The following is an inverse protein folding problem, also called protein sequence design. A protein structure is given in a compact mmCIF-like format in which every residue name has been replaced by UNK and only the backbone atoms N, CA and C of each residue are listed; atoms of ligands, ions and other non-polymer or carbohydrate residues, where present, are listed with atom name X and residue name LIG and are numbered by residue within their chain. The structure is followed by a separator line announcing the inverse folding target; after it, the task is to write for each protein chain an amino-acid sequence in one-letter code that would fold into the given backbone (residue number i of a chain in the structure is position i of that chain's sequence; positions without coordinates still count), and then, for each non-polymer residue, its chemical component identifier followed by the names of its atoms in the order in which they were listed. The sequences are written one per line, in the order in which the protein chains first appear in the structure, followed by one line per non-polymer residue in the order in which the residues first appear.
data_IF_138520313338
#
_entry.id   IF_138520313338
#
_cell.length_a   1.000
_cell.length_b   1.000
_cell.length_c   1.000
_cell.angle_alpha   90.00
_cell.angle_beta   90.00
_cell.angle_gamma   90.00
#
_symmetry.space_group_name_H-M   'P 1'
#
loop_
_entity.id
_entity.type
_entity.pdbx_description
1 polymer ?
#
# COMPACT_ATOMS: atom_id res chain seq x y z
N UNK A 1 19.72 49.85 -46.16
CA UNK A 1 17.88 49.37 -46.35
C UNK A 1 18.01 48.42 -45.74
N UNK A 2 17.56 48.41 -44.29
CA UNK A 2 17.61 46.91 -44.16
C UNK A 2 16.37 46.52 -43.24
N UNK A 3 15.64 45.04 -44.02
CA UNK A 3 14.58 44.11 -43.81
C UNK A 3 14.06 44.22 -42.88
N UNK A 4 12.80 44.57 -42.43
CA UNK A 4 11.89 44.41 -41.15
C UNK A 4 12.23 43.00 -40.83
N UNK A 5 12.01 42.94 -39.53
CA UNK A 5 12.04 41.52 -38.82
C UNK A 5 10.65 40.34 -39.41
N UNK A 6 11.36 39.29 -39.26
CA UNK A 6 10.25 38.07 -39.08
C UNK A 6 10.13 37.68 -37.65
N UNK A 7 9.23 38.16 -36.66
CA UNK A 7 9.47 37.47 -35.56
C UNK A 7 8.08 36.29 -35.95
N UNK A 8 9.35 35.31 -35.88
CA UNK A 8 8.43 34.17 -35.97
C UNK A 8 8.15 33.25 -34.92
N UNK A 9 6.39 33.40 -34.90
CA UNK A 9 5.63 32.91 -34.39
C UNK A 9 5.81 31.48 -33.61
N UNK A 10 7.47 31.49 -32.61
CA UNK A 10 7.24 30.19 -32.10
C UNK A 10 6.09 30.10 -31.00
N UNK A 11 5.33 29.84 -31.19
CA UNK A 11 4.08 29.43 -30.24
C UNK A 11 3.61 28.26 -30.02
N UNK A 12 3.93 27.34 -28.66
CA UNK A 12 3.69 26.11 -27.96
C UNK A 12 4.80 25.41 -28.26
N UNK A 13 5.23 25.39 -26.56
CA UNK A 13 5.26 24.18 -26.17
C UNK A 13 4.44 23.17 -25.87
N UNK A 14 4.26 21.97 -26.66
CA UNK A 14 3.41 21.04 -26.32
C UNK A 14 4.55 20.62 -25.23
N UNK A 15 4.12 20.74 -24.26
CA UNK A 15 4.65 19.77 -22.65
C UNK A 15 3.42 18.76 -22.39
N UNK A 16 4.29 17.96 -23.18
CA UNK A 16 4.27 16.03 -22.88
C UNK A 16 5.43 16.03 -22.00
N UNK A 17 5.20 16.62 -21.42
CA UNK A 17 5.69 16.05 -19.65
C UNK A 17 5.34 14.48 -19.45
N UNK A 18 5.62 13.35 -19.85
CA UNK A 18 5.76 12.04 -19.34
C UNK A 18 5.47 12.33 -17.70
N UNK A 19 4.02 12.38 -17.23
CA UNK A 19 3.46 12.30 -15.98
C UNK A 19 3.91 10.79 -15.39
N UNK A 20 5.51 10.43 -16.03
CA UNK A 20 5.39 9.23 -14.94
C UNK A 20 5.88 9.50 -13.62
N UNK A 21 4.42 9.37 -12.68
CA UNK A 21 4.14 8.80 -11.37
C UNK A 21 5.14 9.73 -10.48
N UNK A 22 5.76 11.14 -10.30
CA UNK A 22 6.58 11.64 -9.44
C UNK A 22 6.30 11.34 -8.09
N UNK A 23 6.99 10.66 -7.18
CA UNK A 23 6.78 11.12 -5.62
C UNK A 23 6.65 9.76 -5.04
N UNK A 24 7.29 8.95 -4.65
CA UNK A 24 7.27 8.43 -3.19
C UNK A 24 8.05 9.52 -2.34
N UNK A 25 7.83 9.96 -0.85
CA UNK A 25 9.08 9.92 -0.10
C UNK A 25 7.86 10.49 0.71
N UNK A 26 7.26 9.93 1.37
CA UNK A 26 7.26 9.76 3.27
C UNK A 26 7.10 8.23 3.84
N UNK A 27 8.26 8.46 4.93
CA UNK A 27 8.70 7.25 5.31
C UNK A 27 7.15 6.00 6.21
N UNK A 28 6.32 5.99 5.63
CA UNK A 28 5.22 5.55 5.84
C UNK A 28 5.02 4.57 5.09
N UNK A 29 5.00 3.00 5.61
CA UNK A 29 4.48 2.03 4.55
C UNK A 29 3.14 2.19 4.13
N UNK A 30 2.70 2.82 2.89
CA UNK A 30 2.48 3.22 2.17
C UNK A 30 1.35 2.15 1.64
N UNK A 31 0.36 1.11 1.69
CA UNK A 31 0.01 0.13 0.82
C UNK A 31 -0.39 0.45 -0.36
N UNK A 32 0.18 -0.34 -1.22
CA UNK A 32 -0.42 0.72 -2.97
C UNK A 32 -0.77 -0.83 -4.07
N UNK A 33 -1.98 -0.50 -4.98
CA UNK A 33 -2.61 -1.51 -5.63
C UNK A 33 -2.40 -0.67 -6.99
N UNK A 34 -1.88 -1.17 -7.94
CA UNK A 34 -1.64 -0.72 -9.76
C UNK A 34 -2.87 -0.98 -10.03
N UNK A 35 -3.61 -0.18 -10.46
CA UNK A 35 -4.50 -0.76 -11.39
C UNK A 35 -3.91 -0.76 -12.93
N UNK A 36 -4.29 -1.85 -13.81
CA UNK A 36 -4.23 -1.76 -15.24
C UNK A 36 -5.28 -1.73 -15.82
N UNK A 37 -5.83 -1.60 -17.09
CA UNK A 37 -6.83 -1.60 -18.05
C UNK A 37 -8.35 -1.18 -17.76
N UNK A 38 -7.89 -0.07 -16.89
CA UNK A 38 -9.52 0.29 -15.92
C UNK A 38 -10.31 -0.42 -15.25
N UNK A 39 -9.55 -1.81 -14.61
CA UNK A 39 -10.29 -2.74 -13.69
C UNK A 39 -10.40 -2.51 -12.44
N UNK A 40 -10.72 -1.50 -12.18
CA UNK A 40 -11.08 -0.78 -10.67
C UNK A 40 -11.60 -1.93 -9.44
N UNK A 41 -12.58 -2.76 -9.72
CA UNK A 41 -13.63 -4.00 -8.98
C UNK A 41 -12.20 -4.84 -8.78
N UNK A 42 -11.27 -5.36 -9.39
CA UNK A 42 -9.89 -6.10 -9.46
C UNK A 42 -9.17 -5.94 -8.49
N UNK A 43 -8.94 -4.13 -8.81
CA UNK A 43 -8.29 -3.84 -8.07
C UNK A 43 -8.40 -3.45 -6.37
N UNK A 44 -9.84 -3.49 -6.86
CA UNK A 44 -10.23 -2.96 -4.57
C UNK A 44 -10.32 -4.30 -4.15
N UNK A 45 -10.73 -5.28 -5.36
CA UNK A 45 -10.89 -6.37 -4.24
C UNK A 45 -9.26 -7.37 -3.72
N UNK A 46 -8.14 -6.68 -4.48
CA UNK A 46 -6.97 -6.90 -4.34
C UNK A 46 -6.36 -6.14 -3.01
N UNK A 47 -6.60 -4.96 -3.31
CA UNK A 47 -6.23 -3.84 -1.97
C UNK A 47 -6.68 -4.67 -0.62
N UNK A 48 -8.23 -4.66 -0.90
CA UNK A 48 -9.05 -5.64 0.22
C UNK A 48 -8.15 -6.63 0.98
N UNK A 49 -7.84 -7.87 0.10
CA UNK A 49 -7.16 -9.12 0.41
C UNK A 49 -5.75 -8.66 0.66
N UNK A 50 -5.00 -8.08 0.33
CA UNK A 50 -3.11 -7.42 1.05
C UNK A 50 -4.32 -6.99 2.26
N UNK A 51 -5.04 -6.01 2.66
CA UNK A 51 -5.08 -5.24 3.69
C UNK A 51 -5.51 -6.20 5.29
N UNK A 52 -5.99 -7.18 4.52
CA UNK A 52 -6.65 -8.54 5.79
C UNK A 52 -5.21 -9.61 5.70
N UNK A 53 -4.64 -9.15 4.84
CA UNK A 53 -3.10 -9.97 5.00
C UNK A 53 -2.44 -9.40 6.00
N UNK A 54 -2.34 -8.14 5.90
CA UNK A 54 -1.14 -7.28 6.80
C UNK A 54 -1.79 -7.70 8.23
N UNK A 55 -3.63 -7.84 8.58
CA UNK A 55 -3.90 -7.80 9.42
C UNK A 55 -4.39 -6.15 10.22
N UNK A 56 -3.99 -5.28 9.33
CA UNK A 56 -4.42 -3.73 9.68
C UNK A 56 -6.00 -3.68 10.16
N UNK A 57 -6.91 -4.50 9.81
CA UNK A 57 -8.35 -4.17 10.02
C UNK A 57 -8.53 -5.17 11.56
N UNK A 58 -7.52 -6.16 11.69
CA UNK A 58 -7.01 -6.66 13.25
C UNK A 58 -6.89 -5.44 14.04
N UNK A 59 -5.68 -4.78 14.00
CA UNK A 59 -4.96 -3.67 14.54
C UNK A 59 -6.52 -2.64 15.06
N UNK A 60 -7.04 -2.25 13.80
CA UNK A 60 -8.06 -1.14 13.96
C UNK A 60 -9.14 -1.53 14.67
N UNK A 61 -10.06 -2.80 15.50
CA UNK A 61 -10.30 -3.28 15.90
C UNK A 61 -10.20 -3.23 17.21
N UNK A 62 -8.85 -4.00 17.66
CA UNK A 62 -8.27 -4.02 19.12
C UNK A 62 -7.96 -2.95 19.81
N UNK A 63 -7.37 -1.64 18.38
CA UNK A 63 -7.43 -0.13 18.64
C UNK A 63 -8.75 0.73 19.29
N UNK A 64 -9.87 0.40 18.92
CA UNK A 64 -11.22 0.97 18.82
C UNK A 64 -11.31 1.52 20.64
N UNK A 65 -10.91 0.54 21.21
CA UNK A 65 -11.32 0.49 22.88
C UNK A 65 -10.10 0.42 23.59
N UNK A 66 -10.20 1.69 24.91
CA UNK A 66 -9.29 1.24 26.11
C UNK A 66 -9.00 -0.15 26.37
N UNK A 67 -8.10 -1.01 26.23
CA UNK A 67 -7.67 -2.47 26.65
C UNK A 67 -6.66 -2.04 27.66
N UNK A 68 -7.20 -2.09 28.99
CA UNK A 68 -6.04 -2.43 30.23
C UNK A 68 -4.80 -2.76 29.81
N UNK A 69 -3.80 -2.56 30.32
CA UNK A 69 -2.62 -3.06 29.91
C UNK A 69 -1.92 -4.36 30.49
N UNK A 70 -2.89 -4.83 31.06
CA UNK A 70 -2.28 -6.43 31.45
C UNK A 70 -2.92 -7.03 30.94
N UNK A 71 -4.61 -6.62 30.50
CA UNK A 71 -5.08 -7.51 29.55
C UNK A 71 -4.58 -7.54 28.25
N UNK A 72 -4.16 -6.38 27.35
CA UNK A 72 -3.29 -6.40 26.26
C UNK A 72 -2.16 -7.92 26.13
N UNK A 73 -1.35 -7.55 27.59
CA UNK A 73 -0.18 -8.32 27.64
C UNK A 73 -0.33 -10.04 27.81
N UNK A 74 -1.99 -10.23 28.17
CA UNK A 74 -2.09 -11.79 28.09
C UNK A 74 -2.25 -12.02 27.12
N UNK A 75 -3.17 -11.27 26.15
CA UNK A 75 -3.45 -11.80 24.60
C UNK A 75 -2.71 -11.81 23.77
N UNK A 76 -1.31 -11.03 23.95
CA UNK A 76 -0.48 -10.94 22.98
C UNK A 76 0.58 -12.06 23.09
N UNK A 77 0.85 -12.75 24.32
CA UNK A 77 1.37 -13.50 24.53
C UNK A 77 0.43 -15.21 24.15
N UNK A 78 -0.93 -14.78 24.45
CA UNK A 78 -1.78 -15.97 23.94
C UNK A 78 -1.53 -16.33 22.47
N UNK A 79 -2.05 -15.32 21.49
CA UNK A 79 -1.98 -14.45 20.14
C UNK A 79 -0.44 -15.36 19.63
N UNK A 80 0.59 -15.00 20.59
CA UNK A 80 2.45 -15.60 19.43
C UNK A 80 2.29 -16.68 19.83
N UNK A 81 1.72 -17.36 21.22
CA UNK A 81 1.77 -19.29 21.02
C UNK A 81 1.10 -19.89 20.19
N UNK A 82 -0.21 -18.99 19.66
CA UNK A 82 -1.13 -19.58 18.69
C UNK A 82 -0.31 -19.51 17.51
N UNK A 83 0.11 -18.54 16.82
CA UNK A 83 1.16 -18.15 15.78
C UNK A 83 1.87 -19.37 15.72
N UNK A 84 3.03 -19.34 16.64
CA UNK A 84 3.78 -20.32 16.62
C UNK A 84 3.32 -21.45 16.55
N UNK A 85 2.81 -22.67 17.07
CA UNK A 85 1.79 -23.29 17.20
C UNK A 85 1.43 -23.41 15.25
N UNK A 86 0.93 -22.52 14.51
CA UNK A 86 0.03 -22.49 13.65
C UNK A 86 1.27 -22.59 12.11
N UNK A 87 2.85 -22.25 12.72
CA UNK A 87 3.89 -22.15 12.14
C UNK A 87 4.37 -22.95 12.19
N UNK A 88 4.74 -23.86 12.82
CA UNK A 88 5.54 -24.96 13.22
C UNK A 88 4.64 -26.20 11.94
N UNK A 89 3.27 -26.11 12.14
CA UNK A 89 2.08 -26.95 11.90
C UNK A 89 2.10 -26.90 10.05
N UNK A 90 2.19 -25.82 9.99
CA UNK A 90 2.47 -25.57 8.25
C UNK A 90 3.87 -26.12 8.07
N UNK A 91 5.12 -25.98 8.50
CA UNK A 91 6.20 -26.17 8.37
C UNK A 91 6.33 -28.15 8.12
N UNK A 92 5.97 -28.32 9.42
CA UNK A 92 5.81 -30.09 9.17
C UNK A 92 4.74 -30.47 7.79
N UNK A 93 4.16 -29.60 7.48
CA UNK A 93 3.37 -30.02 5.93
C UNK A 93 3.75 -30.26 5.35
N UNK A 94 5.08 -29.84 4.86
CA UNK A 94 5.73 -29.01 3.55
C UNK A 94 7.24 -29.89 3.67
N UNK A 95 7.30 -29.82 4.92
CA UNK A 95 8.80 -31.21 4.91
C UNK A 95 8.51 -32.57 4.84
N UNK A 96 6.75 -32.88 5.30
CA UNK A 96 6.68 -34.34 5.15
C UNK A 96 6.21 -34.59 3.89
#
# INVERSE_FOLDING_TARGET
MAPIGTISFDLIPAFLHNSANQFRKDGRIQMEVSVRDNNVDQALRALKKKLQREGVFREMRLKEYFEKPSVRKAREKKEAVSRQRKLARKKAEREG
#
